data_IF_270598820962
#
_entry.id   IF_270598820962
#
_cell.length_a   1.000
_cell.length_b   1.000
_cell.length_c   1.000
_cell.angle_alpha   90.00
_cell.angle_beta   90.00
_cell.angle_gamma   90.00
#
_symmetry.space_group_name_H-M   'P 1'
#
loop_
_entity.id
_entity.type
_entity.pdbx_description
1 polymer ?
#
# COMPACT_ATOMS: atom_id res chain seq x y z
N UNK A 1 3.87 -15.72 -8.80
CA UNK A 1 2.84 -14.41 -9.07
C UNK A 1 3.87 -13.24 -9.17
N UNK A 2 3.90 -11.93 -9.67
CA UNK A 2 4.06 -10.90 -10.05
C UNK A 2 3.54 -10.17 -8.46
N UNK A 3 2.21 -10.93 -8.30
CA UNK A 3 1.86 -10.14 -7.04
C UNK A 3 2.87 -10.42 -5.55
N UNK A 4 3.66 -11.91 -5.79
CA UNK A 4 3.69 -12.36 -4.56
C UNK A 4 5.27 -11.30 -4.24
N UNK A 5 5.84 -10.97 -5.57
CA UNK A 5 6.91 -9.68 -5.17
C UNK A 5 6.37 -8.47 -4.37
N UNK A 6 6.20 -8.35 -4.97
CA UNK A 6 5.09 -6.85 -4.42
C UNK A 6 4.69 -6.93 -2.77
N UNK A 7 4.02 -8.37 -2.54
CA UNK A 7 3.97 -8.62 -1.22
C UNK A 7 4.85 -9.22 0.26
N UNK A 8 5.97 -9.65 -0.66
CA UNK A 8 7.22 -9.66 0.56
C UNK A 8 7.84 -8.37 0.28
N UNK A 9 8.33 -7.50 -0.49
CA UNK A 9 8.65 -6.38 -0.87
C UNK A 9 7.69 -5.38 0.57
N UNK A 10 6.63 -5.07 0.11
CA UNK A 10 5.63 -4.89 1.41
C UNK A 10 5.57 -5.21 2.65
N UNK A 11 5.79 -6.63 3.09
CA UNK A 11 5.67 -7.07 4.35
C UNK A 11 6.99 -7.09 4.79
N UNK A 12 8.08 -6.98 4.29
CA UNK A 12 9.03 -7.23 4.53
C UNK A 12 9.45 -5.74 5.08
N UNK A 13 9.45 -4.38 4.64
CA UNK A 13 9.62 -2.88 5.07
C UNK A 13 8.55 -2.89 6.20
N UNK A 14 7.43 -2.92 5.85
CA UNK A 14 6.78 -2.46 7.01
C UNK A 14 7.10 -3.04 8.37
N UNK A 15 7.24 -4.71 8.49
CA UNK A 15 8.14 -5.48 9.19
C UNK A 15 9.00 -4.61 10.13
N UNK A 16 9.65 -3.99 9.52
CA UNK A 16 10.65 -3.10 10.07
C UNK A 16 10.17 -1.43 10.20
N UNK A 17 8.99 -1.21 10.10
CA UNK A 17 8.30 0.29 10.46
C UNK A 17 8.98 0.74 9.84
N UNK A 18 8.72 0.73 8.01
CA UNK A 18 9.37 1.76 7.32
C UNK A 18 9.05 1.08 5.36
N UNK A 19 8.39 2.27 4.97
CA UNK A 19 8.43 2.03 3.01
C UNK A 19 8.82 3.25 2.71
N UNK A 20 9.60 2.52 1.62
CA UNK A 20 9.85 3.21 0.39
C UNK A 20 9.35 3.24 -0.20
N UNK A 21 8.07 4.34 -0.20
CA UNK A 21 6.78 4.32 -1.54
C UNK A 21 7.05 4.25 -2.95
N UNK A 22 7.56 5.34 -3.39
CA UNK A 22 8.48 6.01 -4.50
C UNK A 22 9.14 4.99 -5.43
N UNK A 23 10.11 3.84 -4.47
CA UNK A 23 10.65 2.76 -5.18
C UNK A 23 9.53 2.14 -5.69
N UNK A 24 8.44 1.26 -5.16
CA UNK A 24 7.48 0.50 -5.03
C UNK A 24 6.82 1.67 -6.19
N UNK A 25 6.36 2.40 -6.14
CA UNK A 25 5.88 2.97 -7.18
C UNK A 25 6.37 3.04 -8.99
N UNK A 26 8.07 2.92 -8.50
CA UNK A 26 8.86 3.03 -9.90
C UNK A 26 8.52 1.77 -10.28
N UNK A 27 8.56 0.79 -9.87
CA UNK A 27 7.90 -0.60 -10.39
C UNK A 27 7.09 -0.63 -11.44
N UNK A 28 5.74 -0.42 -11.37
CA UNK A 28 4.61 -0.05 -12.38
C UNK A 28 3.84 1.09 -12.25
N UNK A 29 3.69 1.33 -13.48
CA UNK A 29 3.29 3.14 -13.33
C UNK A 29 1.87 3.36 -13.28
N UNK A 30 1.13 1.81 -12.94
CA UNK A 30 -0.58 1.67 -12.76
C UNK A 30 -0.25 2.07 -11.27
N UNK A 31 0.72 2.00 -10.51
CA UNK A 31 1.07 2.12 -8.90
C UNK A 31 1.16 3.52 -8.63
N UNK A 32 0.95 4.81 -8.98
CA UNK A 32 1.23 5.96 -9.22
C UNK A 32 0.11 6.27 -7.97
N UNK A 33 -0.80 6.07 -8.80
CA UNK A 33 -2.47 6.51 -7.30
C UNK A 33 -1.55 5.58 -5.83
N UNK A 34 -0.62 5.32 -5.27
CA UNK A 34 -0.61 4.98 -3.97
C UNK A 34 0.03 6.45 -3.49
N UNK A 35 0.56 7.11 -3.89
CA UNK A 35 0.93 8.60 -3.78
C UNK A 35 -0.05 9.36 -2.33
N UNK A 36 -1.32 9.32 -3.32
CA UNK A 36 -2.45 9.74 -2.30
C UNK A 36 -2.89 9.25 -1.09
N UNK A 37 -2.64 7.45 -1.20
CA UNK A 37 -2.54 6.84 0.26
C UNK A 37 -1.06 7.49 1.14
N UNK A 38 -0.06 7.49 0.82
CA UNK A 38 1.48 8.62 1.34
C UNK A 38 0.79 9.57 1.98
N UNK A 39 -0.12 10.36 1.17
CA UNK A 39 0.00 11.68 1.99
C UNK A 39 -1.22 11.64 2.91
N UNK A 40 -2.47 10.91 2.37
CA UNK A 40 -3.31 10.38 3.70
C UNK A 40 -2.79 9.87 4.88
N UNK A 41 -2.24 8.93 4.69
CA UNK A 41 -1.62 8.46 6.17
C UNK A 41 -0.32 9.14 6.64
N UNK A 42 0.43 10.46 5.65
CA UNK A 42 0.87 11.19 6.82
C UNK A 42 0.18 12.32 7.45
N UNK A 43 -0.80 12.99 6.79
CA UNK A 43 -2.19 13.61 7.27
C UNK A 43 -2.36 13.19 8.69
N UNK A 44 -2.57 11.56 8.85
CA UNK A 44 -3.21 10.83 10.32
C UNK A 44 -2.38 10.87 10.97
N UNK A 45 -1.05 11.12 10.39
CA UNK A 45 0.28 11.07 11.60
C UNK A 45 0.35 9.12 11.62
N UNK A 46 0.36 8.54 10.75
CA UNK A 46 0.58 7.22 10.34
C UNK A 46 1.97 6.87 10.43
N UNK A 47 2.60 7.91 9.38
CA UNK A 47 3.99 7.72 9.27
C UNK A 47 4.30 8.95 8.59
N UNK A 48 5.66 9.37 8.41
CA UNK A 48 6.31 10.51 8.19
C UNK A 48 7.40 10.25 7.38
N UNK A 49 7.56 11.14 5.81
CA UNK A 49 8.19 10.93 5.18
C UNK A 49 9.57 11.44 5.53
N UNK A 50 10.84 11.13 5.39
CA UNK A 50 12.01 11.42 5.86
C UNK A 50 13.04 12.38 4.75
N UNK A 51 12.25 12.08 3.37
CA UNK A 51 13.38 12.87 2.36
C UNK A 51 13.61 11.67 1.37
N UNK A 52 13.87 10.34 1.99
CA UNK A 52 14.30 8.89 1.05
C UNK A 52 12.61 7.75 1.22
N UNK A 53 11.90 7.87 2.51
CA UNK A 53 10.73 7.03 2.47
C UNK A 53 10.27 7.03 3.85
N UNK A 54 9.08 6.74 3.66
CA UNK A 54 8.33 7.14 4.89
C UNK A 54 8.38 5.82 5.99
N UNK A 55 8.77 6.63 7.52
CA UNK A 55 9.12 5.99 8.66
C UNK A 55 7.64 6.25 9.46
N UNK A 56 7.13 4.55 9.99
CA UNK A 56 6.14 4.51 10.84
C UNK A 56 6.14 5.62 11.88
N UNK A 57 5.40 6.17 12.44
CA UNK A 57 5.11 6.69 14.08
C UNK A 57 4.62 5.57 14.97
N UNK A 58 5.16 5.95 16.06
CA UNK A 58 4.07 4.93 17.08
C UNK A 58 2.79 4.57 17.06
N UNK A 59 1.80 5.82 16.05
CA UNK A 59 1.02 5.54 16.10
C UNK A 59 0.82 4.43 14.39
N UNK A 60 1.65 4.39 13.79
CA UNK A 60 1.67 3.78 12.17
C UNK A 60 1.87 2.04 12.83
N UNK A 61 3.27 1.92 14.15
CA UNK A 61 3.21 0.73 14.69
C UNK A 61 1.97 0.26 14.81
N UNK A 62 1.24 0.86 15.67
CA UNK A 62 -0.24 0.20 16.45
C UNK A 62 -0.45 -0.51 15.15
N UNK A 63 -1.10 0.47 14.03
CA UNK A 63 -1.74 0.18 12.74
C UNK A 63 -1.11 -0.35 12.15
N UNK A 64 0.29 -1.29 11.47
CA UNK A 64 0.74 -1.63 10.61
C UNK A 64 -0.06 -2.88 10.16
N UNK A 65 -0.28 -3.50 10.72
CA UNK A 65 -0.85 -4.91 10.40
C UNK A 65 -2.09 -4.30 9.26
N UNK A 66 -2.75 -3.64 10.00
CA UNK A 66 -3.84 -2.47 8.99
C UNK A 66 -3.75 -1.95 7.80
N UNK A 67 -2.72 -1.31 7.96
CA UNK A 67 -1.77 -0.26 7.01
C UNK A 67 -1.35 -1.38 5.51
N UNK A 68 -0.35 -2.24 6.22
CA UNK A 68 0.51 -3.13 5.24
C UNK A 68 -0.58 -4.23 4.38
N UNK A 69 -2.15 -4.47 5.19
CA UNK A 69 -3.32 -5.37 3.99
C UNK A 69 -3.91 -4.35 3.69
N UNK A 70 -4.16 -2.88 3.60
CA UNK A 70 -4.18 -1.69 2.91
C UNK A 70 -3.68 -1.89 1.66
N UNK A 71 -2.24 -1.60 2.19
CA UNK A 71 -1.53 -1.63 0.55
C UNK A 71 -1.28 -2.29 0.06
N UNK A 72 -1.33 -3.58 0.52
CA UNK A 72 -1.35 -4.82 -0.67
C UNK A 72 -2.71 -5.38 -1.46
N UNK A 73 -4.21 -4.71 -0.72
CA UNK A 73 -5.09 -4.36 -1.59
C UNK A 73 -5.54 -3.43 -2.38
N UNK A 74 -4.54 -2.31 -2.35
CA UNK A 74 -4.67 -1.37 -3.37
C UNK A 74 -3.59 -1.88 -4.61
N UNK A 75 -2.67 -2.86 -4.30
CA UNK A 75 -1.47 -3.01 -5.19
C UNK A 75 -2.35 -3.67 -6.15
N UNK A 76 -2.78 -5.13 -5.13
CA UNK A 76 -3.54 -6.36 -6.48
C UNK A 76 -4.55 -5.47 -7.16
N UNK A 77 -5.71 -4.57 -6.32
CA UNK A 77 -6.59 -3.48 -7.40
C UNK A 77 -5.92 -3.35 -8.39
N UNK A 78 -4.93 -2.22 -7.80
CA UNK A 78 -4.52 -1.33 -9.29
C UNK A 78 -3.79 -2.60 -10.49
N UNK A 79 -2.93 -3.93 -10.02
CA UNK A 79 -2.46 -4.24 -11.18
C UNK A 79 -3.26 -5.15 -11.81
N UNK A 80 -4.40 -5.66 -11.05
CA UNK A 80 -5.37 -6.22 -11.42
C UNK A 80 -6.35 -6.11 -11.31
N UNK A 81 -7.54 -4.87 -10.83
CA UNK A 81 -8.23 -4.40 -10.62
C UNK A 81 -9.30 -4.65 -11.60
N UNK A 82 -9.53 -4.91 -12.56
CA UNK A 82 -10.58 -5.57 -13.59
C UNK A 82 -11.32 -7.17 -12.73
N UNK A 83 -10.67 -7.97 -12.79
CA UNK A 83 -10.70 -9.10 -11.67
C UNK A 83 -11.26 -8.97 -10.81
N UNK A 84 -10.87 -8.04 -9.68
CA UNK A 84 -11.13 -7.12 -8.57
C UNK A 84 -12.38 -6.83 -8.31
N UNK A 85 -12.54 -5.82 -9.59
CA UNK A 85 -14.13 -4.97 -9.43
C UNK A 85 -15.37 -6.01 -10.24
N UNK A 86 -14.87 -6.71 -10.95
CA UNK A 86 -15.78 -7.63 -11.30
C UNK A 86 -16.39 -8.28 -10.07
N UNK A 87 -15.51 -8.77 -9.52
CA UNK A 87 -15.98 -9.85 -7.92
C UNK A 87 -16.88 -8.53 -7.12
N UNK A 88 -16.46 -7.33 -6.98
CA UNK A 88 -17.18 -6.31 -6.12
C UNK A 88 -18.66 -5.84 -6.80
N UNK A 89 -18.76 -5.70 -7.71
CA UNK A 89 -19.80 -5.73 -8.26
C UNK A 89 -20.97 -5.98 -8.44
N UNK A 90 -20.85 -7.86 -8.64
CA UNK A 90 -21.27 -8.60 -8.97
C UNK A 90 -22.48 -8.75 -7.16
N UNK A 91 -20.92 -8.52 -6.56
CA UNK A 91 -21.73 -8.85 -4.84
C UNK A 91 -22.50 -7.90 -4.63
N UNK A 92 -22.71 -6.73 -4.74
CA UNK A 92 -23.17 -5.35 -4.83
C UNK A 92 -24.30 -5.77 -5.41
N UNK A 93 -24.74 -6.36 -7.08
CA UNK A 93 -25.52 -6.24 -7.22
C UNK A 93 -26.92 -7.19 -6.85
N UNK A 94 -26.12 -7.92 -6.22
CA UNK A 94 -27.10 -9.62 -5.82
C UNK A 94 -27.09 -8.99 -4.42
#
# INVERSE_FOLDING_TARGET
SPFAAYEARVQGEMNQCHLNLDALMALDPRLVSLSHLGDLWEEYGLWHFNGIQYDLTEAGEFWVVNMTQTLLECIQWLLGGEKIMNHAPVAAQG
#
